data_IF_500484186036
#
_entry.id   IF_500484186036
#
_cell.length_a   1.000
_cell.length_b   1.000
_cell.length_c   1.000
_cell.angle_alpha   90.00
_cell.angle_beta   90.00
_cell.angle_gamma   90.00
#
_symmetry.space_group_name_H-M   'P 1'
#
loop_
_entity.id
_entity.type
_entity.pdbx_description
1 polymer ?
#
# COMPACT_ATOMS: atom_id res chain seq x y z
N UNK A 1 -17.22 34.69 27.32
CA UNK A 1 -16.15 33.64 28.36
C UNK A 1 -16.48 32.26 28.50
N UNK A 2 -16.28 31.38 27.60
CA UNK A 2 -16.42 29.76 27.78
C UNK A 2 -16.20 29.45 26.37
N UNK A 3 -14.48 29.47 25.86
CA UNK A 3 -13.90 28.82 24.70
C UNK A 3 -13.99 27.14 25.13
N UNK A 4 -14.10 26.55 24.04
CA UNK A 4 -13.19 24.99 24.10
C UNK A 4 -13.29 24.21 24.98
N UNK A 5 -14.19 23.01 24.73
CA UNK A 5 -14.04 21.69 24.99
C UNK A 5 -14.46 20.63 24.43
N UNK A 6 -13.77 19.39 24.14
CA UNK A 6 -14.54 18.37 23.70
C UNK A 6 -14.10 18.16 21.71
N UNK A 7 -12.68 18.49 21.67
CA UNK A 7 -12.53 17.47 20.16
C UNK A 7 -10.90 17.34 20.68
N UNK A 8 -11.50 16.46 21.64
CA UNK A 8 -9.65 15.74 22.18
C UNK A 8 -9.75 14.53 20.52
N UNK A 9 -9.13 14.32 19.71
CA UNK A 9 -9.00 13.75 18.98
C UNK A 9 -7.35 13.00 19.17
N UNK A 10 -7.66 12.15 20.51
CA UNK A 10 -6.99 11.61 20.85
C UNK A 10 -6.34 10.09 19.59
N UNK A 11 -5.18 10.32 19.76
CA UNK A 11 -4.20 9.11 18.77
C UNK A 11 -4.83 7.86 18.77
N UNK A 12 -6.12 7.36 17.70
CA UNK A 12 -6.78 6.19 18.41
C UNK A 12 -5.57 5.09 18.48
N UNK A 13 -4.68 5.49 18.95
CA UNK A 13 -3.26 4.26 18.69
C UNK A 13 -2.72 4.91 20.29
N UNK A 14 -2.85 5.85 20.98
CA UNK A 14 -2.08 6.05 22.26
C UNK A 14 -2.38 5.25 23.56
N UNK A 15 -3.37 4.87 23.42
CA UNK A 15 -3.95 4.23 24.66
C UNK A 15 -3.58 2.32 24.51
N UNK A 16 -2.98 2.35 23.60
CA UNK A 16 -2.48 0.75 23.07
C UNK A 16 -1.54 0.99 23.90
N UNK A 17 -0.80 0.11 24.99
CA UNK A 17 0.30 -0.47 25.06
C UNK A 17 0.93 -1.52 24.35
N UNK A 18 1.58 -0.84 23.56
CA UNK A 18 2.03 -1.90 21.96
C UNK A 18 3.16 -1.95 22.60
N UNK A 19 3.80 -3.07 22.47
CA UNK A 19 5.18 -3.43 22.99
C UNK A 19 6.26 -2.47 21.80
N UNK A 20 7.16 -2.15 22.66
CA UNK A 20 8.38 -1.64 21.94
C UNK A 20 9.00 -2.78 20.24
N UNK A 21 9.30 -2.12 19.42
CA UNK A 21 9.54 -2.48 18.37
C UNK A 21 10.40 -3.97 18.20
N UNK A 22 11.58 -3.64 19.35
CA UNK A 22 12.61 -4.91 19.95
C UNK A 22 11.97 -5.57 20.66
N UNK A 23 10.77 -5.77 21.83
CA UNK A 23 10.27 -6.56 21.90
C UNK A 23 9.14 -7.75 20.90
N UNK A 24 8.43 -7.08 19.99
CA UNK A 24 8.02 -7.74 19.18
C UNK A 24 9.48 -8.60 17.95
N UNK A 25 10.03 -7.97 18.11
CA UNK A 25 11.17 -9.02 16.96
C UNK A 25 11.45 -9.97 18.14
N UNK A 26 11.34 -10.03 19.65
CA UNK A 26 11.84 -11.47 20.26
C UNK A 26 10.87 -12.39 20.58
N UNK A 27 9.60 -11.98 20.41
CA UNK A 27 8.36 -12.72 20.80
C UNK A 27 8.43 -13.45 19.07
N UNK A 28 8.57 -13.17 17.91
CA UNK A 28 8.39 -13.66 17.01
C UNK A 28 9.17 -14.82 16.54
N UNK A 29 9.98 -15.78 17.34
CA UNK A 29 11.06 -16.23 17.58
C UNK A 29 10.04 -17.61 18.02
N UNK A 30 9.06 -17.58 18.48
CA UNK A 30 8.42 -18.99 18.91
C UNK A 30 6.39 -18.98 18.04
N UNK A 31 6.27 -18.07 17.48
CA UNK A 31 4.97 -18.37 16.60
C UNK A 31 5.15 -18.03 15.02
N UNK A 32 5.35 -19.69 14.70
CA UNK A 32 4.93 -20.29 13.06
C UNK A 32 3.05 -20.16 13.12
N UNK A 33 3.10 -19.02 12.10
CA UNK A 33 2.03 -19.34 11.25
C UNK A 33 1.97 -18.40 10.13
N UNK A 34 1.73 -18.45 9.17
CA UNK A 34 1.58 -18.07 7.53
C UNK A 34 1.87 -16.11 7.11
N UNK A 35 2.77 -16.41 6.02
CA UNK A 35 3.24 -14.85 5.61
C UNK A 35 2.31 -15.03 4.22
N UNK A 36 1.27 -13.98 4.25
CA UNK A 36 0.95 -14.05 2.49
C UNK A 36 1.47 -13.77 1.77
N UNK A 37 1.35 -14.30 0.60
CA UNK A 37 1.48 -13.78 -0.88
C UNK A 37 2.75 -12.87 -1.44
N UNK A 38 3.46 -13.27 -2.43
CA UNK A 38 4.61 -12.72 -3.31
C UNK A 38 4.38 -11.83 -4.03
N UNK A 39 3.30 -10.92 -4.22
CA UNK A 39 3.86 -10.12 -5.11
C UNK A 39 4.38 -8.02 -4.82
N UNK A 40 4.19 -8.12 -3.14
CA UNK A 40 5.07 -7.37 -2.53
C UNK A 40 6.59 -7.05 -2.76
N UNK A 41 7.14 -8.33 -2.73
CA UNK A 41 8.62 -8.75 -2.60
C UNK A 41 9.09 -8.75 -4.38
N UNK A 42 8.38 -8.11 -5.00
CA UNK A 42 8.97 -8.37 -6.48
C UNK A 42 9.79 -6.68 -6.69
N UNK A 43 8.91 -5.96 -6.00
CA UNK A 43 8.96 -3.93 -6.86
C UNK A 43 10.78 -3.63 -5.79
N UNK A 44 11.15 -4.12 -4.54
CA UNK A 44 11.95 -4.17 -3.50
C UNK A 44 13.50 -4.86 -4.18
N UNK A 45 13.44 -5.70 -5.42
CA UNK A 45 14.58 -6.45 -6.00
C UNK A 45 15.29 -5.57 -6.87
N UNK A 46 15.10 -4.26 -7.12
CA UNK A 46 15.22 -3.33 -8.16
C UNK A 46 16.02 -2.16 -7.95
N UNK A 47 16.40 -2.16 -6.68
CA UNK A 47 17.13 -0.83 -6.14
C UNK A 47 18.24 -1.28 -5.60
N UNK A 48 18.55 -2.23 -6.11
CA UNK A 48 19.86 -2.38 -5.66
C UNK A 48 21.13 -2.84 -6.53
N UNK A 49 21.04 -3.13 -7.51
CA UNK A 49 22.28 -3.84 -8.79
C UNK A 49 22.62 -2.46 -9.61
N UNK A 50 23.49 -2.14 -8.61
CA UNK A 50 25.06 -1.63 -9.64
C UNK A 50 25.87 -1.96 -8.63
N UNK A 51 27.20 -2.54 -9.39
CA UNK A 51 28.50 -3.20 -9.33
C UNK A 51 28.80 -4.49 -8.71
N UNK A 52 29.64 -4.95 -9.73
CA UNK A 52 30.57 -6.11 -9.26
C UNK A 52 30.14 -7.57 -9.18
N UNK A 53 29.56 -8.21 -10.53
CA UNK A 53 30.45 -9.54 -10.94
C UNK A 53 30.57 -9.78 -12.01
N UNK A 54 31.13 -9.56 -13.33
CA UNK A 54 31.79 -10.30 -14.64
C UNK A 54 31.79 -11.91 -14.06
N UNK A 55 30.81 -13.07 -14.36
CA UNK A 55 31.08 -14.21 -14.89
C UNK A 55 30.02 -14.96 -15.00
N UNK A 56 29.44 -15.49 -16.27
CA UNK A 56 28.89 -16.73 -16.89
C UNK A 56 27.42 -17.07 -15.92
N UNK A 57 26.87 -16.87 -16.89
CA UNK A 57 25.82 -17.94 -17.45
C UNK A 57 25.66 -19.41 -17.02
N UNK A 58 24.84 -20.28 -16.16
CA UNK A 58 24.11 -20.71 -17.12
C UNK A 58 22.42 -21.50 -16.03
N UNK A 59 22.06 -21.89 -17.01
CA UNK A 59 20.43 -22.61 -16.57
C UNK A 59 20.53 -23.94 -15.01
N UNK A 60 19.51 -23.30 -14.83
CA UNK A 60 18.79 -24.75 -13.78
C UNK A 60 18.57 -25.93 -14.45
N UNK A 61 19.21 -26.73 -14.22
CA UNK A 61 18.87 -28.39 -14.65
C UNK A 61 19.00 -29.49 -12.90
N UNK A 62 18.05 -29.82 -12.79
CA UNK A 62 17.94 -30.82 -11.24
C UNK A 62 18.73 -31.38 -11.11
N UNK A 63 19.17 -32.26 -10.25
CA UNK A 63 19.36 -33.60 -9.65
C UNK A 63 20.65 -34.19 -10.34
N UNK A 64 22.27 -34.03 -10.14
CA UNK A 64 22.70 -35.99 -10.22
C UNK A 64 24.67 -35.31 -9.01
N UNK A 65 24.33 -36.26 -8.35
CA UNK A 65 25.96 -36.46 -7.94
C UNK A 65 26.86 -36.78 -8.60
N UNK A 66 27.64 -35.58 -8.50
CA UNK A 66 28.76 -35.38 -9.07
C UNK A 66 29.57 -35.15 -7.98
N UNK A 67 30.53 -36.21 -7.66
CA UNK A 67 31.87 -35.75 -7.12
C UNK A 67 33.04 -35.51 -7.39
N UNK A 68 33.24 -34.14 -8.02
CA UNK A 68 34.44 -33.81 -8.74
C UNK A 68 35.44 -33.64 -7.67
N UNK A 69 36.08 -34.37 -7.67
CA UNK A 69 37.59 -34.97 -7.17
C UNK A 69 38.46 -33.80 -7.90
N UNK A 70 39.13 -32.70 -7.73
CA UNK A 70 40.77 -32.18 -7.95
C UNK A 70 41.00 -30.69 -7.70
N UNK A 71 41.42 -30.55 -7.01
CA UNK A 71 43.29 -30.70 -6.88
C UNK A 71 43.10 -29.69 -5.82
N UNK A 72 44.44 -30.11 -4.65
CA UNK A 72 44.37 -29.21 -3.45
C UNK A 72 45.20 -28.00 -3.73
N UNK A 73 45.17 -26.95 -3.08
CA UNK A 73 46.03 -26.28 -2.30
C UNK A 73 45.05 -25.27 -0.99
N UNK A 74 44.65 -25.87 0.42
CA UNK A 74 44.85 -24.95 1.43
C UNK A 74 43.77 -25.27 2.12
N UNK A 75 44.00 -26.15 3.48
CA UNK A 75 43.59 -26.49 4.53
C UNK A 75 41.94 -26.05 4.55
N UNK A 76 41.25 -27.58 4.34
CA UNK A 76 39.60 -27.45 4.36
C UNK A 76 39.74 -27.23 5.43
N UNK A 77 38.85 -25.90 5.63
CA UNK A 77 38.59 -25.53 7.26
C UNK A 77 37.42 -26.42 7.67
N UNK A 78 37.79 -26.76 9.23
CA UNK A 78 36.81 -28.01 9.38
C UNK A 78 35.45 -27.43 9.19
N UNK A 79 34.89 -29.00 9.41
CA UNK A 79 33.41 -28.75 8.80
C UNK A 79 32.99 -27.81 9.76
N UNK A 80 33.36 -27.26 10.87
CA UNK A 80 32.84 -26.58 11.81
C UNK A 80 32.85 -24.99 11.27
N UNK A 81 34.01 -25.12 11.18
CA UNK A 81 33.87 -23.41 10.66
C UNK A 81 33.49 -23.31 9.17
N UNK A 82 33.27 -24.24 8.19
CA UNK A 82 32.31 -23.38 7.15
C UNK A 82 30.87 -24.00 7.29
N UNK A 83 30.21 -24.29 8.92
CA UNK A 83 28.55 -24.25 9.01
C UNK A 83 28.74 -22.41 9.85
N UNK A 84 29.52 -22.26 10.09
CA UNK A 84 30.01 -20.69 11.16
C UNK A 84 29.31 -19.68 10.31
N UNK A 85 30.47 -19.64 9.14
CA UNK A 85 30.40 -19.29 7.87
C UNK A 85 29.09 -19.09 6.97
N UNK A 86 28.45 -20.19 7.19
CA UNK A 86 27.21 -20.39 6.57
C UNK A 86 25.88 -19.57 7.60
N UNK A 87 26.36 -20.04 8.75
CA UNK A 87 25.35 -19.36 9.69
C UNK A 87 25.34 -17.75 9.59
N UNK A 88 26.28 -17.65 9.69
CA UNK A 88 26.74 -15.76 9.61
C UNK A 88 26.20 -15.21 8.23
N UNK A 89 26.14 -15.70 7.82
CA UNK A 89 25.82 -15.86 6.28
C UNK A 89 23.95 -15.50 5.98
N UNK A 90 23.29 -16.50 6.90
CA UNK A 90 22.11 -16.77 7.10
C UNK A 90 21.80 -15.77 8.16
N UNK A 91 21.95 -15.54 9.45
CA UNK A 91 22.15 -14.13 10.37
C UNK A 91 22.03 -12.83 9.39
N UNK A 92 23.01 -12.54 8.44
CA UNK A 92 23.03 -11.54 7.97
C UNK A 92 22.06 -11.40 7.05
N UNK A 93 21.81 -12.33 6.13
CA UNK A 93 20.56 -12.50 5.38
C UNK A 93 19.00 -12.27 5.87
N UNK A 94 18.87 -12.89 6.99
CA UNK A 94 17.70 -12.48 8.02
C UNK A 94 17.51 -11.09 8.55
N UNK A 95 18.88 -10.43 8.76
CA UNK A 95 18.44 -8.90 9.34
C UNK A 95 18.30 -8.20 7.74
N UNK A 96 18.83 -8.17 7.14
CA UNK A 96 18.38 -7.56 5.67
C UNK A 96 17.08 -7.95 5.23
N UNK A 97 16.58 -8.72 5.25
CA UNK A 97 15.19 -9.83 5.23
C UNK A 97 14.20 -8.81 6.02
N UNK A 98 14.48 -8.49 7.26
CA UNK A 98 13.46 -7.92 8.18
C UNK A 98 13.66 -6.52 7.71
N UNK A 99 14.89 -6.08 7.94
CA UNK A 99 15.35 -4.66 7.48
C UNK A 99 14.10 -4.22 6.53
N UNK A 100 14.39 -4.93 4.83
CA UNK A 100 13.47 -4.93 3.46
C UNK A 100 12.21 -5.03 4.19
N UNK A 101 12.20 -5.14 5.29
CA UNK A 101 10.45 -5.41 5.45
C UNK A 101 9.50 -3.92 6.52
N UNK A 102 10.83 -3.76 7.31
CA UNK A 102 10.59 -2.47 7.92
C UNK A 102 10.24 -1.51 6.97
N UNK A 103 11.06 -1.35 5.86
CA UNK A 103 11.53 -0.47 4.74
C UNK A 103 10.24 -0.36 4.12
N UNK A 104 9.88 -1.13 4.17
CA UNK A 104 8.52 -1.41 2.83
C UNK A 104 6.88 -1.03 3.86
N UNK A 105 7.11 -1.27 5.26
CA UNK A 105 5.73 -1.16 5.88
C UNK A 105 6.17 0.42 6.69
N UNK A 106 7.19 0.82 6.35
CA UNK A 106 7.22 2.21 6.73
C UNK A 106 7.25 3.24 5.41
N UNK A 107 7.35 2.99 4.24
CA UNK A 107 6.91 3.70 2.78
C UNK A 107 5.52 3.24 2.74
N UNK A 108 5.07 1.99 3.26
CA UNK A 108 3.10 1.93 2.66
C UNK A 108 2.79 2.84 3.85
N UNK A 109 2.87 3.00 5.07
CA UNK A 109 2.60 4.09 5.77
C UNK A 109 2.74 5.61 5.80
N UNK A 110 3.92 5.96 5.32
CA UNK A 110 3.80 7.41 4.93
C UNK A 110 3.08 7.83 3.71
N UNK A 111 3.26 6.54 2.59
CA UNK A 111 2.02 6.68 1.39
C UNK A 111 0.58 6.94 1.62
N UNK A 112 0.01 6.04 2.75
CA UNK A 112 -0.87 6.18 3.06
C UNK A 112 -1.16 7.35 3.92
N UNK A 113 -0.14 8.06 4.35
CA UNK A 113 -0.56 9.40 5.24
C UNK A 113 -0.74 10.44 4.35
N UNK A 114 0.25 10.64 3.29
CA UNK A 114 0.60 11.23 2.05
C UNK A 114 -0.91 11.80 1.83
N UNK A 115 -1.38 10.40 0.99
CA UNK A 115 -2.64 10.71 -0.01
C UNK A 115 -3.70 10.54 1.21
N UNK A 116 -4.07 10.61 2.54
CA UNK A 116 -5.23 11.19 2.90
C UNK A 116 -4.81 12.47 3.37
N UNK A 117 -3.98 13.11 3.58
CA UNK A 117 -3.44 14.44 4.22
C UNK A 117 -3.73 15.36 2.59
N UNK A 118 -3.04 14.49 1.35
CA UNK A 118 -3.70 15.45 0.24
C UNK A 118 -5.41 15.11 0.05
N UNK A 119 -6.09 14.01 -0.03
CA UNK A 119 -7.16 13.90 0.36
C UNK A 119 -8.31 14.86 1.53
N UNK A 120 -7.49 14.95 2.04
CA UNK A 120 -8.15 16.14 2.99
C UNK A 120 -8.11 17.56 2.54
N UNK A 121 -7.18 17.85 1.82
CA UNK A 121 -6.92 19.25 0.87
C UNK A 121 -8.08 19.68 0.20
N UNK A 122 -8.18 18.38 -0.46
CA UNK A 122 -8.86 18.18 -1.66
C UNK A 122 -10.54 18.87 -1.26
N UNK A 123 -10.71 17.83 -0.59
CA UNK A 123 -11.88 18.08 0.10
C UNK A 123 -12.81 19.53 0.84
N UNK A 124 -11.35 20.09 1.47
CA UNK A 124 -11.34 21.55 1.83
C UNK A 124 -11.47 22.21 0.65
N UNK A 125 -10.97 21.91 -0.26
CA UNK A 125 -11.00 22.78 -1.71
C UNK A 125 -12.19 22.92 -2.46
N UNK A 126 -12.37 21.73 -2.11
CA UNK A 126 -14.08 20.84 -3.27
C UNK A 126 -15.20 22.32 -2.23
N UNK A 127 -15.08 22.05 -0.83
CA UNK A 127 -16.09 22.68 -0.06
C UNK A 127 -15.76 24.27 0.11
N UNK A 128 -14.74 24.74 0.29
CA UNK A 128 -14.23 26.17 -0.12
C UNK A 128 -14.91 26.74 -2.09
N UNK A 129 -15.12 25.95 -2.87
CA UNK A 129 -15.59 26.05 -3.90
C UNK A 129 -16.90 26.13 -4.50
N UNK A 130 -17.38 25.30 -3.45
CA UNK A 130 -19.61 25.00 -3.23
C UNK A 130 -20.08 26.09 -2.48
N UNK A 131 -18.79 26.52 -1.18
CA UNK A 131 -19.36 27.67 -0.70
C UNK A 131 -19.11 29.07 -1.70
N UNK A 132 -18.34 29.19 -2.47
CA UNK A 132 -18.40 30.34 -3.78
C UNK A 132 -19.08 30.37 -4.13
N UNK A 133 -19.79 28.69 -5.37
CA UNK A 133 -20.95 28.69 -6.10
C UNK A 133 -22.55 29.55 -5.05
N UNK A 134 -22.45 28.30 -3.86
CA UNK A 134 -23.42 29.07 -2.94
C UNK A 134 -23.70 30.87 -3.17
N UNK A 135 -22.65 31.45 -2.47
CA UNK A 135 -22.49 32.33 -2.26
C UNK A 135 -22.76 33.33 -3.65
N UNK A 136 -22.85 33.18 -4.94
CA UNK A 136 -22.88 33.49 -6.16
C UNK A 136 -23.78 33.23 -6.19
N UNK A 137 -24.82 32.27 -6.69
CA UNK A 137 -25.53 31.37 -6.39
C UNK A 137 -26.99 32.46 -5.98
N UNK A 138 -26.63 33.24 -4.31
CA UNK A 138 -27.30 33.27 -3.91
C UNK A 138 -27.62 35.14 -3.99
N UNK A 139 -26.37 35.48 -4.49
CA UNK A 139 -26.33 37.02 -5.07
C UNK A 139 -27.30 37.36 -6.39
N UNK A 140 -27.07 35.98 -6.96
CA UNK A 140 -28.13 36.18 -8.37
C UNK A 140 -29.28 36.04 -7.81
N UNK A 141 -29.84 35.57 -7.14
CA UNK A 141 -31.10 34.66 -6.76
C UNK A 141 -31.51 36.06 -5.88
N UNK A 142 -30.56 36.98 -5.11
CA UNK A 142 -31.32 38.29 -4.73
C UNK A 142 -31.49 39.34 -5.50
N UNK A 143 -30.72 39.52 -6.42
CA UNK A 143 -30.83 40.35 -7.78
C UNK A 143 -32.04 40.26 -9.13
N UNK A 144 -32.37 38.66 -8.97
CA UNK A 144 -33.44 38.61 -10.18
C UNK A 144 -34.31 37.44 -10.39
N UNK A 145 -34.13 37.15 -8.92
CA UNK A 145 -35.49 36.16 -8.05
C UNK A 145 -34.87 34.97 -8.07
N UNK A 146 -35.98 34.48 -7.97
CA UNK A 146 -35.52 32.90 -7.75
C UNK A 146 -35.38 31.78 -9.29
N UNK A 147 -36.10 32.51 -9.99
CA UNK A 147 -35.59 31.99 -11.20
C UNK A 147 -34.55 32.10 -12.26
N UNK A 148 -33.71 32.69 -12.26
CA UNK A 148 -32.57 33.93 -12.25
C UNK A 148 -31.83 32.67 -12.82
N UNK A 149 -31.00 31.59 -12.32
CA UNK A 149 -30.27 30.76 -12.73
C UNK A 149 -30.79 30.04 -14.19
N UNK A 150 -32.01 29.89 -14.49
CA UNK A 150 -32.49 29.00 -15.47
C UNK A 150 -32.80 30.39 -16.74
N UNK A 151 -33.73 31.84 -16.50
CA UNK A 151 -33.46 32.72 -17.55
C UNK A 151 -32.32 32.71 -17.93
N UNK A 152 -31.13 32.68 -16.91
CA UNK A 152 -30.17 32.84 -17.72
C UNK A 152 -29.68 31.53 -18.42
N UNK A 153 -29.91 30.68 -18.29
CA UNK A 153 -29.58 28.84 -19.20
C UNK A 153 -28.28 28.55 -18.60
N UNK A 154 -28.12 28.93 -16.97
CA UNK A 154 -26.83 28.31 -16.09
C UNK A 154 -27.37 27.27 -15.79
N UNK A 155 -26.94 25.62 -16.36
CA UNK A 155 -26.69 24.74 -15.73
C UNK A 155 -25.35 24.39 -14.69
N UNK A 156 -25.89 24.18 -13.54
CA UNK A 156 -24.85 23.45 -12.14
C UNK A 156 -24.77 22.24 -12.52
N UNK A 157 -23.84 22.27 -12.19
CA UNK A 157 -23.01 20.11 -11.98
C UNK A 157 -23.59 19.64 -10.68
N UNK A 158 -23.96 18.56 -10.39
CA UNK A 158 -24.66 17.30 -9.53
C UNK A 158 -23.35 17.60 -8.36
N UNK A 159 -22.16 17.83 -8.83
CA UNK A 159 -21.16 18.11 -7.86
C UNK A 159 -21.07 19.54 -7.18
N UNK A 160 -22.29 20.29 -7.14
CA UNK A 160 -21.98 21.68 -7.05
C UNK A 160 -23.12 22.12 -5.67
N UNK A 161 -23.74 20.78 -5.43
CA UNK A 161 -25.11 20.66 -4.38
C UNK A 161 -24.40 20.87 -3.25
N UNK A 162 -24.91 21.46 -2.17
CA UNK A 162 -24.28 21.27 -0.98
C UNK A 162 -24.59 19.32 -0.15
N UNK A 163 -25.44 19.19 -0.47
CA UNK A 163 -26.20 17.94 -0.23
C UNK A 163 -25.28 16.67 -0.73
N UNK A 164 -24.34 16.76 -1.58
CA UNK A 164 -23.68 15.78 -2.58
C UNK A 164 -22.87 15.29 -2.11
N UNK A 165 -22.50 14.25 -1.21
CA UNK A 165 -22.01 13.69 -0.34
C UNK A 165 -21.01 12.38 -1.25
N UNK A 166 -19.92 12.91 -1.51
CA UNK A 166 -18.22 12.45 -2.09
C UNK A 166 -18.05 11.32 -1.70
N UNK A 167 -18.03 11.06 -0.61
CA UNK A 167 -17.91 9.80 0.20
C UNK A 167 -18.45 8.36 -0.17
N UNK A 168 -20.10 8.50 -0.23
CA UNK A 168 -21.19 7.86 -0.17
C UNK A 168 -20.72 7.59 -2.53
N UNK A 169 -20.52 8.49 -2.28
CA UNK A 169 -20.33 8.49 -4.60
C UNK A 169 -19.20 7.45 -4.57
N UNK A 170 -18.09 8.03 -3.91
CA UNK A 170 -16.87 6.99 -4.06
C UNK A 170 -16.93 6.07 -3.50
N UNK A 171 -17.55 5.32 -2.83
CA UNK A 171 -17.68 3.98 -1.89
C UNK A 171 -18.55 3.65 -3.07
N UNK A 172 -19.55 4.03 -3.45
CA UNK A 172 -20.57 3.14 -4.41
C UNK A 172 -19.58 2.75 -5.64
N UNK A 173 -19.31 3.50 -5.90
CA UNK A 173 -18.53 3.65 -7.53
C UNK A 173 -17.21 2.61 -7.44
N UNK A 174 -16.32 2.57 -6.60
CA UNK A 174 -15.47 1.28 -6.06
C UNK A 174 -16.43 0.04 -5.97
N UNK A 175 -17.37 0.19 -5.07
CA UNK A 175 -18.50 -1.38 -4.86
C UNK A 175 -18.53 -1.78 -6.58
N UNK A 176 -19.42 -0.91 -7.36
CA UNK A 176 -19.72 -0.73 -8.63
C UNK A 176 -18.73 -1.68 -9.52
N UNK A 177 -17.62 -1.13 -9.45
CA UNK A 177 -15.64 -1.76 -9.96
C UNK A 177 -15.70 -3.01 -9.64
N UNK A 178 -15.77 -3.14 -8.26
CA UNK A 178 -15.47 -4.45 -7.73
C UNK A 178 -16.61 -5.70 -8.29
N UNK A 179 -17.87 -5.48 -7.88
CA UNK A 179 -19.36 -6.07 -9.20
C UNK A 179 -18.81 -6.60 -10.27
N UNK A 180 -18.39 -5.09 -11.48
CA UNK A 180 -17.91 -5.56 -12.68
C UNK A 180 -16.62 -6.34 -12.75
N UNK A 181 -15.75 -6.56 -11.85
CA UNK A 181 -14.84 -6.73 -11.88
C UNK A 181 -14.86 -8.77 -11.53
N UNK A 182 -15.98 -8.68 -9.94
CA UNK A 182 -16.56 -10.29 -10.30
C UNK A 182 -17.55 -10.84 -11.14
N UNK A 183 -18.05 -9.78 -11.99
CA UNK A 183 -18.83 -10.75 -13.08
C UNK A 183 -17.78 -11.10 -14.19
N UNK A 184 -16.96 -10.23 -14.49
CA UNK A 184 -16.25 -10.51 -15.65
C UNK A 184 -14.92 -11.73 -15.11
N UNK A 185 -14.74 -12.05 -13.97
CA UNK A 185 -14.08 -13.31 -13.33
C UNK A 185 -15.25 -14.22 -13.40
N UNK A 186 -16.11 -14.34 -13.42
CA UNK A 186 -17.38 -15.30 -13.37
C UNK A 186 -17.58 -15.50 -14.65
N UNK A 187 -17.58 -14.58 -15.90
CA UNK A 187 -17.92 -15.07 -16.91
C UNK A 187 -16.34 -15.90 -18.08
N UNK A 188 -15.26 -14.90 -17.63
CA UNK A 188 -14.17 -16.10 -18.33
C UNK A 188 -13.99 -17.69 -17.42
N UNK A 189 -14.36 -17.77 -16.37
CA UNK A 189 -14.57 -19.21 -15.85
C UNK A 189 -15.72 -20.26 -16.06
N UNK A 190 -17.01 -19.33 -16.36
CA UNK A 190 -17.89 -20.32 -17.71
C UNK A 190 -17.78 -20.30 -18.96
N UNK A 191 -16.97 -19.71 -19.72
CA UNK A 191 -16.41 -19.89 -21.23
C UNK A 191 -15.22 -20.60 -21.32
N UNK A 192 -14.43 -20.76 -20.24
CA UNK A 192 -13.62 -21.93 -20.15
C UNK A 192 -14.01 -23.49 -20.08
N UNK A 193 -15.25 -23.18 -19.03
CA UNK A 193 -15.70 -24.49 -18.89
C UNK A 193 -16.70 -25.17 -19.98
N UNK A 194 -17.00 -24.51 -20.84
CA UNK A 194 -17.69 -24.78 -22.15
C UNK A 194 -17.11 -25.43 -23.83
N UNK A 195 -15.51 -24.98 -23.33
CA UNK A 195 -14.64 -25.34 -24.07
C UNK A 195 -13.92 -26.86 -24.01
N UNK A 196 -14.24 -27.44 -22.96
CA UNK A 196 -13.94 -29.00 -22.56
C UNK A 196 -15.47 -29.83 -22.55
#
# INVERSE_FOLDING_TARGET
MALEEILDGGDLFSGLDLPDIDSIINNAASSSSEVPDDALWSNLKNNGKTIDAASSSSSSKKGQVMKRKSRASSVDPPIDERRLKHLERNRAAATRCRERKKQWLQQLQQKAATLTTSNRQMHEELKRLRDEVLNLKGNLVQQQGPNALERAGIQLSKYSDPNFDFEAYTAQALAEQERQAAEQAANSKRAKSKKN
#
